data_IF_945626333296
#
_entry.id   IF_945626333296
#
_cell.length_a   1.000
_cell.length_b   1.000
_cell.length_c   1.000
_cell.angle_alpha   90.00
_cell.angle_beta   90.00
_cell.angle_gamma   90.00
#
_symmetry.space_group_name_H-M   'P 1'
#
loop_
_entity.id
_entity.type
_entity.pdbx_description
1 polymer ?
#
# COMPACT_ATOMS: atom_id res chain seq x y z
N UNK A 1 13.63 14.78 -16.59
CA UNK A 1 12.58 13.93 -16.25
C UNK A 1 12.27 14.35 -14.55
N UNK A 2 11.27 14.51 -13.62
CA UNK A 2 11.37 14.46 -12.23
C UNK A 2 11.26 13.19 -12.07
N UNK A 3 12.80 12.19 -11.21
CA UNK A 3 11.68 11.28 -10.78
C UNK A 3 11.26 11.46 -9.45
N UNK A 4 9.92 10.53 -9.80
CA UNK A 4 8.71 10.81 -8.80
C UNK A 4 9.14 9.94 -7.70
N UNK A 5 10.03 10.52 -6.27
CA UNK A 5 10.52 10.26 -5.14
C UNK A 5 9.45 9.71 -4.13
N UNK A 6 7.84 9.40 -4.90
CA UNK A 6 6.74 9.73 -4.07
C UNK A 6 6.75 8.19 -4.34
N UNK A 7 6.74 7.30 -2.66
CA UNK A 7 5.90 6.00 -2.41
C UNK A 7 4.82 5.91 -1.00
N UNK A 8 4.24 4.98 -1.85
CA UNK A 8 2.82 4.80 -0.83
C UNK A 8 3.04 3.51 -0.61
N UNK A 9 2.75 3.76 1.00
CA UNK A 9 3.04 2.29 2.08
C UNK A 9 1.43 2.21 2.16
N UNK A 10 1.12 0.84 1.66
CA UNK A 10 -0.11 0.85 2.05
C UNK A 10 0.30 -0.41 3.57
N UNK A 11 -0.72 0.09 4.44
CA UNK A 11 -0.82 -0.63 6.18
C UNK A 11 -1.65 -1.10 6.40
N UNK A 12 -2.62 -0.74 5.38
CA UNK A 12 -4.15 -1.63 5.64
C UNK A 12 -4.53 -1.10 4.40
N UNK A 13 -4.90 -2.67 3.48
CA UNK A 13 -6.09 -2.51 2.32
C UNK A 13 -5.47 -4.57 2.33
N UNK A 14 -6.30 -4.49 1.07
CA UNK A 14 -6.15 -6.20 0.52
C UNK A 14 -4.86 -6.82 0.15
N UNK A 15 -3.72 -5.73 -0.49
CA UNK A 15 -2.24 -6.46 -0.56
C UNK A 15 -1.41 -5.35 0.40
N UNK A 16 -1.14 -5.18 1.50
CA UNK A 16 -0.22 -4.57 2.00
C UNK A 16 1.06 -4.54 1.38
N UNK A 17 2.08 -3.02 1.14
CA UNK A 17 3.16 -2.77 0.63
C UNK A 17 3.50 -2.15 -0.13
N UNK A 18 4.65 -1.25 -0.49
CA UNK A 18 4.81 -0.63 -1.20
C UNK A 18 5.06 -0.07 -2.67
N UNK A 19 4.44 0.72 -3.00
CA UNK A 19 3.96 0.87 -3.77
C UNK A 19 4.04 2.16 -4.80
N UNK A 20 3.94 2.56 -5.70
CA UNK A 20 3.76 3.83 -6.67
C UNK A 20 2.50 4.21 -6.52
N UNK A 21 2.41 5.72 -7.27
CA UNK A 21 0.71 6.28 -7.56
C UNK A 21 0.06 5.56 -8.26
N UNK A 22 0.68 5.02 -8.98
CA UNK A 22 0.06 4.08 -10.72
C UNK A 22 -0.72 3.16 -9.51
N UNK A 23 -0.12 2.22 -9.04
CA UNK A 23 0.16 1.26 -8.26
C UNK A 23 -0.78 0.41 -6.74
N UNK A 24 -0.79 1.67 -6.31
CA UNK A 24 -1.58 1.53 -4.65
C UNK A 24 -2.45 1.77 -4.26
N UNK A 25 -3.91 1.91 -5.51
CA UNK A 25 -5.10 2.07 -5.23
C UNK A 25 -5.44 0.69 -6.10
N UNK A 26 -4.48 0.14 -7.59
CA UNK A 26 -4.92 -0.67 -8.34
C UNK A 26 -4.90 -1.98 -7.59
N UNK A 27 -3.52 -2.05 -6.94
CA UNK A 27 -2.79 -3.27 -6.73
C UNK A 27 -2.41 -3.22 -4.73
N UNK A 28 -2.07 -2.38 -4.01
CA UNK A 28 -2.24 -2.19 -3.07
C UNK A 28 -3.91 -2.30 -2.10
N UNK A 29 -4.82 -1.59 -2.67
CA UNK A 29 -5.86 -1.01 -2.08
C UNK A 29 -7.23 -1.99 -2.77
N UNK A 30 -6.80 -2.45 -4.33
CA UNK A 30 -7.58 -3.18 -4.77
C UNK A 30 -8.73 -2.34 -5.23
N UNK A 31 -8.69 -1.09 -4.84
CA UNK A 31 -9.87 -0.55 -5.23
C UNK A 31 -11.20 -0.25 -3.50
N UNK A 32 -10.61 -1.28 -2.26
CA UNK A 32 -11.75 -1.65 -1.30
C UNK A 32 -11.80 -0.70 -0.28
N UNK A 33 -10.57 0.47 -0.46
CA UNK A 33 -10.04 1.61 0.35
C UNK A 33 -9.42 1.38 1.48
N UNK A 34 -8.68 1.86 2.45
CA UNK A 34 -7.29 1.35 3.61
C UNK A 34 -6.96 2.51 3.39
N UNK A 35 -5.74 2.19 4.48
CA UNK A 35 -4.70 3.39 4.63
C UNK A 35 -3.70 3.07 3.95
N UNK A 36 -3.19 4.40 3.90
CA UNK A 36 -1.86 4.48 3.14
C UNK A 36 -1.05 5.62 3.83
N UNK A 37 0.60 5.23 3.83
CA UNK A 37 1.68 6.75 4.38
C UNK A 37 2.02 7.11 2.69
N UNK A 38 2.26 7.92 2.80
CA UNK A 38 3.11 8.89 1.74
C UNK A 38 4.56 9.25 2.43
N UNK A 39 5.22 8.81 1.46
CA UNK A 39 6.77 8.79 1.96
C UNK A 39 7.49 9.67 0.53
N UNK A 40 7.95 10.71 1.22
CA UNK A 40 8.98 11.57 -0.60
C UNK A 40 10.60 10.96 0.07
N UNK A 41 10.83 9.69 -0.70
CA UNK A 41 12.23 9.17 -0.60
C UNK A 41 12.43 8.08 -1.57
N UNK A 42 13.45 7.05 -1.24
CA UNK A 42 13.76 5.87 -2.06
C UNK A 42 13.03 5.19 -1.48
N UNK A 43 12.96 4.04 -2.77
CA UNK A 43 12.02 2.54 -2.53
C UNK A 43 13.01 1.84 -1.06
N UNK A 44 14.20 1.82 -1.20
CA UNK A 44 14.87 1.13 0.46
C UNK A 44 14.10 1.96 1.72
N UNK A 45 14.02 3.36 1.58
CA UNK A 45 13.28 3.82 2.85
C UNK A 45 11.62 3.50 3.01
N UNK A 46 11.33 3.45 1.68
CA UNK A 46 9.94 2.84 2.01
C UNK A 46 9.49 0.88 2.67
N UNK A 47 10.31 0.90 1.89
CA UNK A 47 10.76 -0.95 2.17
C UNK A 47 10.79 -0.97 3.95
N UNK A 48 12.36 -0.36 4.18
CA UNK A 48 12.47 -0.50 5.48
C UNK A 48 11.49 -0.07 6.62
N UNK A 49 10.63 1.29 6.44
CA UNK A 49 9.50 1.75 7.34
C UNK A 49 8.35 0.17 7.19
N UNK A 50 8.16 -0.12 5.87
CA UNK A 50 7.36 -0.29 5.82
C UNK A 50 7.07 -2.00 6.59
N UNK A 51 8.89 -2.90 6.68
CA UNK A 51 9.00 -3.81 7.27
C UNK A 51 8.54 -3.81 8.95
N UNK A 52 9.14 -2.53 9.31
CA UNK A 52 8.84 -1.89 10.36
C UNK A 52 8.23 -1.90 11.23
N UNK A 53 7.28 -1.25 10.64
CA UNK A 53 5.79 -1.34 10.77
C UNK A 53 4.56 -3.18 10.58
N UNK A 54 5.49 -3.52 9.86
CA UNK A 54 4.90 -5.23 9.64
C UNK A 54 5.61 -5.62 11.44
N UNK A 55 6.63 -5.45 11.61
CA UNK A 55 7.50 -5.90 13.01
C UNK A 55 6.34 -5.64 13.97
N UNK A 56 6.46 -4.16 13.77
CA UNK A 56 5.31 -3.56 15.25
C UNK A 56 3.80 -4.21 15.39
N UNK A 57 3.26 -4.67 14.49
CA UNK A 57 1.79 -5.24 14.33
C UNK A 57 1.02 -4.68 13.66
N UNK A 58 1.28 -3.39 12.85
CA UNK A 58 0.91 -2.15 12.62
C UNK A 58 0.05 -2.11 11.29
N UNK A 59 0.50 -3.17 10.37
CA UNK A 59 0.00 -3.51 9.22
C UNK A 59 -0.90 -4.73 9.30
N UNK A 60 -2.40 -4.17 8.94
CA UNK A 60 -3.24 -5.15 8.11
C UNK A 60 -4.33 -5.21 7.12
N UNK A 61 -3.71 -6.99 6.52
CA UNK A 61 -4.34 -6.87 5.40
C UNK A 61 -5.84 -7.34 5.68
N UNK A 62 -6.24 -6.44 4.51
CA UNK A 62 -7.86 -6.43 4.44
C UNK A 62 -8.55 -7.94 3.72
N UNK A 63 -9.36 -8.68 3.82
CA UNK A 63 -10.20 -10.04 3.44
C UNK A 63 -10.43 -9.33 2.08
N UNK A 64 -10.14 -9.81 1.07
CA UNK A 64 -10.31 -9.82 -0.70
C UNK A 64 -12.19 -9.98 -0.86
N UNK A 65 -12.40 -9.10 -1.00
CA UNK A 65 -13.37 -8.71 -1.61
C UNK A 65 -13.92 -9.58 -2.79
N UNK A 66 -14.25 -10.66 -2.13
CA UNK A 66 -14.65 -11.63 -4.14
C UNK A 66 -15.85 -10.98 -4.86
N UNK A 67 -15.37 -9.91 -5.46
CA UNK A 67 -16.98 -9.24 -6.45
C UNK A 67 -17.67 -10.15 -6.95
N UNK A 68 -18.77 -10.56 -6.63
CA UNK A 68 -19.25 -11.25 -7.74
C UNK A 68 -21.00 -10.39 -7.56
N UNK A 69 -20.56 -8.88 -7.51
CA UNK A 69 -21.99 -8.05 -7.47
C UNK A 69 -22.55 -7.33 -8.90
N UNK A 70 -23.19 -8.72 -9.75
CA UNK A 70 -23.96 -7.96 -10.51
C UNK A 70 -25.07 -9.27 -10.34
N UNK A 71 -26.05 -9.04 -9.01
CA UNK A 71 -27.12 -8.80 -8.78
C UNK A 71 -27.92 -9.27 -9.73
#
# INVERSE_FOLDING_TARGET
>A
MKMDNERFIVIKGEQPGVYTRRTVVSWGLKWHGGEIIRLIGTINEAEALFEFLKAEGVVEPLPSEFWWGIA
#
